data_IF_496329419634
#
_entry.id   IF_496329419634
#
_cell.length_a   1.000
_cell.length_b   1.000
_cell.length_c   1.000
_cell.angle_alpha   90.00
_cell.angle_beta   90.00
_cell.angle_gamma   90.00
#
_symmetry.space_group_name_H-M   'P 1'
#
loop_
_entity.id
_entity.type
_entity.pdbx_description
1 polymer ?
#
# COMPACT_ATOMS: atom_id res chain seq x y z
N UNK A 1 -15.44 6.22 1.95
CA UNK A 1 -15.25 7.08 2.81
C UNK A 1 -14.21 7.46 3.05
N UNK A 2 -13.27 8.61 3.42
CA UNK A 2 -11.73 8.95 3.36
C UNK A 2 -11.73 9.62 5.04
N UNK A 3 -10.71 9.14 5.31
CA UNK A 3 -10.92 9.62 6.91
C UNK A 3 -9.86 10.52 7.07
N UNK A 4 -10.23 11.74 8.43
CA UNK A 4 -9.41 12.36 8.67
C UNK A 4 -7.48 12.86 8.28
N UNK A 5 -7.01 13.46 7.52
CA UNK A 5 -5.16 13.56 7.46
C UNK A 5 -5.25 12.22 6.61
N UNK A 6 -6.04 11.65 5.68
CA UNK A 6 -5.36 10.23 4.68
C UNK A 6 -4.89 11.60 3.59
N UNK A 7 -3.53 10.91 3.16
CA UNK A 7 -3.27 10.94 2.04
C UNK A 7 -3.55 10.44 0.84
N UNK A 8 -3.71 10.75 -0.02
CA UNK A 8 -3.76 10.03 -1.96
C UNK A 8 -2.91 10.75 -2.61
N UNK A 9 -1.79 9.64 -2.87
CA UNK A 9 -0.72 10.10 -4.08
C UNK A 9 -1.39 10.57 -5.30
N UNK A 10 -0.50 10.82 -6.05
CA UNK A 10 -1.11 11.30 -7.49
C UNK A 10 -1.62 9.96 -8.60
N UNK A 11 -2.46 9.98 -9.01
CA UNK A 11 -2.53 8.59 -10.04
C UNK A 11 -3.45 7.34 -9.45
N UNK A 12 -3.30 7.86 -7.68
CA UNK A 12 -3.76 6.54 -6.81
C UNK A 12 -5.84 6.55 -7.23
N UNK A 13 -5.94 5.37 -7.75
CA UNK A 13 -7.44 4.88 -7.78
C UNK A 13 -7.97 3.90 -6.23
N UNK A 14 -9.38 4.91 -6.30
CA UNK A 14 -9.97 4.18 -5.26
C UNK A 14 -10.87 3.70 -5.63
N UNK A 15 -11.69 2.39 -5.46
CA UNK A 15 -12.88 1.86 -5.92
C UNK A 15 -14.12 2.22 -5.25
N UNK A 16 -15.44 2.20 -5.90
CA UNK A 16 -16.84 2.29 -5.20
C UNK A 16 -16.70 1.57 -3.50
N UNK A 17 -17.52 2.41 -2.67
CA UNK A 17 -17.59 2.04 -1.78
C UNK A 17 -16.29 2.27 -0.54
N UNK A 18 -15.22 2.01 -1.36
CA UNK A 18 -14.19 2.25 -0.32
C UNK A 18 -13.96 3.19 0.86
N UNK A 19 -13.25 2.17 1.83
CA UNK A 19 -12.84 2.98 3.12
C UNK A 19 -11.89 3.12 3.59
N UNK A 20 -11.62 4.37 3.46
CA UNK A 20 -9.69 4.16 4.61
C UNK A 20 -10.10 5.28 5.25
N UNK A 21 -9.41 4.93 6.77
CA UNK A 21 -9.15 5.40 8.04
C UNK A 21 -8.79 6.89 8.11
N UNK A 22 -8.68 7.07 9.50
CA UNK A 22 -8.01 8.07 9.64
C UNK A 22 -6.43 7.83 9.42
N UNK A 23 -5.51 9.13 8.46
CA UNK A 23 -4.05 9.08 8.79
C UNK A 23 -3.26 8.14 7.85
N UNK A 24 -4.28 7.12 6.52
CA UNK A 24 -3.68 6.53 6.04
C UNK A 24 -2.81 7.35 4.59
N UNK A 25 -2.00 6.87 4.25
CA UNK A 25 -1.02 7.38 3.51
C UNK A 25 -1.13 6.18 1.82
N UNK A 26 -1.83 6.55 1.04
CA UNK A 26 -1.85 5.91 -0.28
C UNK A 26 -0.87 6.31 -1.21
N UNK A 27 -0.07 5.40 -1.77
CA UNK A 27 0.94 6.15 -2.67
C UNK A 27 0.84 6.30 -3.69
N UNK A 28 1.63 6.73 -4.42
CA UNK A 28 0.95 7.18 -5.95
C UNK A 28 0.93 5.91 -6.87
N UNK A 29 -0.10 5.91 -8.09
CA UNK A 29 -0.09 5.49 -8.55
C UNK A 29 -0.74 3.61 -8.27
N UNK A 30 -1.06 3.57 -6.45
CA UNK A 30 -1.86 2.45 -6.00
C UNK A 30 -3.52 2.06 -6.46
N UNK A 31 -3.59 1.32 -6.48
CA UNK A 31 -5.05 0.59 -6.60
C UNK A 31 -5.71 0.16 -5.03
N UNK A 32 -6.96 0.42 -4.88
CA UNK A 32 -7.91 0.00 -3.91
C UNK A 32 -9.12 -0.46 -4.80
N UNK A 33 -9.27 -1.62 -4.29
CA UNK A 33 -10.74 -2.23 -5.20
C UNK A 33 -11.83 -1.93 -4.45
N UNK A 34 -13.11 -2.46 -5.05
CA UNK A 34 -14.69 -1.73 -4.55
C UNK A 34 -14.65 -2.22 -3.14
N UNK A 35 -15.41 -1.61 -2.15
CA UNK A 35 -16.07 -2.37 -1.21
C UNK A 35 -14.88 -2.64 -0.21
N UNK A 36 -13.16 -2.04 -0.31
CA UNK A 36 -12.39 -2.47 0.72
C UNK A 36 -12.07 -1.68 1.76
N UNK A 37 -11.71 -1.88 3.19
CA UNK A 37 -12.01 -0.89 3.95
C UNK A 37 -10.00 -1.25 4.36
N UNK A 38 -9.60 0.11 4.53
CA UNK A 38 -8.52 0.37 5.14
C UNK A 38 -9.05 1.13 6.98
N UNK A 39 -8.32 0.35 7.67
CA UNK A 39 -8.34 1.08 9.20
C UNK A 39 -7.32 1.95 9.18
N UNK A 40 -7.13 2.82 10.24
CA UNK A 40 -6.50 4.00 10.93
C UNK A 40 -4.96 3.31 10.07
N UNK A 41 -4.13 4.83 9.93
CA UNK A 41 -3.07 4.19 9.78
C UNK A 41 -2.07 3.61 8.81
N UNK A 42 -2.85 2.63 7.61
CA UNK A 42 -2.86 2.20 6.56
C UNK A 42 -1.62 2.57 5.49
N UNK A 43 -0.09 2.02 5.12
CA UNK A 43 0.54 2.60 4.50
C UNK A 43 0.86 2.22 2.87
N UNK A 44 0.38 2.26 1.82
CA UNK A 44 0.30 1.68 0.85
C UNK A 44 1.31 2.46 -0.08
N UNK A 45 2.65 1.81 -0.51
CA UNK A 45 3.84 2.36 -0.93
C UNK A 45 3.56 2.01 -2.53
N UNK A 46 4.16 3.05 -3.44
CA UNK A 46 3.98 3.29 -4.47
C UNK A 46 3.74 2.27 -5.50
N UNK A 47 2.98 2.53 -6.59
CA UNK A 47 2.20 0.95 -7.52
C UNK A 47 1.35 -0.16 -6.84
N UNK A 48 1.18 -0.24 -5.42
CA UNK A 48 0.40 -1.22 -4.27
C UNK A 48 -0.94 -1.39 -5.11
N UNK A 49 -1.39 -2.93 -5.01
CA UNK A 49 -2.57 -3.06 -5.43
C UNK A 49 -3.31 -3.92 -4.55
N UNK A 50 -4.70 -3.28 -3.86
CA UNK A 50 -5.42 -3.83 -3.08
C UNK A 50 -6.19 -4.61 -4.35
N UNK A 51 -6.94 -5.65 -4.00
CA UNK A 51 -8.17 -6.12 -4.75
C UNK A 51 -9.89 -5.73 -3.74
N UNK A 52 -10.60 -6.19 -4.13
CA UNK A 52 -12.09 -5.49 -3.86
C UNK A 52 -12.00 -6.47 -2.51
N UNK A 53 -12.89 -5.86 -2.03
CA UNK A 53 -13.55 -6.48 -0.18
C UNK A 53 -13.12 -6.76 0.60
N UNK A 54 -11.51 -6.51 0.55
CA UNK A 54 -9.99 -6.61 1.65
C UNK A 54 -10.43 -6.17 2.80
N UNK A 55 -9.86 -6.11 3.62
CA UNK A 55 -9.71 -5.29 5.22
C UNK A 55 -8.48 -5.54 5.57
N UNK A 56 -8.02 -4.12 5.46
CA UNK A 56 -6.41 -4.19 5.59
C UNK A 56 -6.50 -3.65 7.55
N UNK A 57 -6.19 -3.60 8.44
CA UNK A 57 -5.50 -3.56 9.74
C UNK A 57 -4.64 -2.86 9.96
N UNK A 58 -4.94 -2.07 11.27
CA UNK A 58 -4.63 -0.55 11.68
C UNK A 58 -2.85 -0.77 11.48
N UNK A 59 -2.06 0.27 11.27
CA UNK A 59 -0.79 0.57 11.28
C UNK A 59 -0.12 -0.55 9.74
N UNK A 60 -0.39 -1.42 9.30
CA UNK A 60 -0.04 -2.04 8.07
C UNK A 60 0.63 -1.45 7.26
N UNK A 61 1.75 -1.92 6.42
CA UNK A 61 2.43 -1.62 5.28
C UNK A 61 2.55 -2.41 4.43
N UNK A 62 1.93 -2.07 3.16
CA UNK A 62 2.26 -2.91 2.31
C UNK A 62 3.04 -2.33 0.95
N UNK A 63 4.08 -3.17 0.55
CA UNK A 63 4.55 -2.87 -0.99
C UNK A 63 5.97 -2.31 -0.75
N UNK A 64 6.32 -2.16 1.08
CA UNK A 64 7.88 -1.64 1.46
C UNK A 64 8.99 -2.45 0.68
N UNK A 65 9.95 -1.76 0.90
CA UNK A 65 11.18 -2.64 0.42
C UNK A 65 11.71 -3.60 1.08
N UNK A 66 11.57 -4.80 0.47
CA UNK A 66 12.44 -6.34 1.15
C UNK A 66 13.75 -5.97 1.72
N UNK A 67 14.17 -6.97 2.46
CA UNK A 67 15.46 -7.22 2.74
C UNK A 67 16.43 -7.45 1.26
N UNK A 68 16.81 -6.77 0.12
CA UNK A 68 18.04 -7.35 -0.62
C UNK A 68 19.31 -6.50 -0.58
N UNK A 69 20.24 -6.67 -0.91
CA UNK A 69 21.47 -6.56 -0.38
C UNK A 69 22.55 -7.62 -1.12
N UNK A 70 23.60 -7.01 -1.68
CA UNK A 70 24.80 -7.60 -2.42
C UNK A 70 25.63 -6.91 -1.46
N UNK A 71 27.43 -7.67 -1.51
CA UNK A 71 27.73 -7.56 -0.44
C UNK A 71 29.32 -7.31 -1.90
N UNK A 72 29.67 -6.06 -1.79
CA UNK A 72 30.83 -5.62 -2.72
C UNK A 72 31.61 -4.94 -2.17
N UNK A 73 32.80 -4.35 -2.24
CA UNK A 73 33.62 -3.48 -1.78
C UNK A 73 33.94 -3.27 -0.26
N UNK A 74 33.88 -4.83 0.52
CA UNK A 74 33.28 -4.88 2.14
C UNK A 74 32.34 -4.29 2.34
N UNK A 75 31.41 -4.28 1.98
CA UNK A 75 30.13 -3.25 2.51
C UNK A 75 28.35 -3.74 1.88
N UNK A 76 27.78 -3.76 2.24
CA UNK A 76 26.17 -4.15 1.85
C UNK A 76 25.71 -2.94 0.70
N UNK A 77 25.48 -3.14 -0.69
CA UNK A 77 24.88 -2.33 -1.11
C UNK A 77 23.35 -2.68 -1.63
N UNK A 78 22.24 -1.80 -1.23
CA UNK A 78 20.80 -2.33 -1.67
C UNK A 78 20.68 -2.38 -3.02
N UNK A 79 20.04 -3.51 -2.84
CA UNK A 79 19.80 -4.01 -4.00
C UNK A 79 17.95 -3.45 -4.28
N UNK A 80 18.11 -2.11 -5.74
CA UNK A 80 16.60 -1.57 -5.89
C UNK A 80 15.68 -2.64 -6.11
N UNK A 81 14.62 -2.40 -5.53
CA UNK A 81 13.02 -3.06 -5.33
C UNK A 81 11.90 -2.58 -6.51
N UNK A 82 11.68 -3.20 -7.54
CA UNK A 82 11.15 -2.71 -8.37
C UNK A 82 9.78 -2.83 -8.54
N UNK A 83 9.48 -4.05 -7.59
CA UNK A 83 8.02 -4.90 -7.90
C UNK A 83 7.14 -3.87 -7.51
N UNK A 84 6.05 -4.63 -7.75
CA UNK A 84 4.67 -4.11 -6.41
C UNK A 84 4.32 -5.09 -5.87
N UNK A 85 3.32 -5.10 -4.66
CA UNK A 85 2.62 -5.70 -4.11
C UNK A 85 1.24 -5.99 -4.38
N UNK A 86 0.92 -6.91 -5.06
CA UNK A 86 -0.48 -7.20 -4.89
C UNK A 86 -1.60 -7.99 -3.92
N UNK A 87 -2.32 -7.36 -3.72
CA UNK A 87 -3.07 -8.49 -2.77
C UNK A 87 -4.45 -8.73 -3.36
N UNK A 88 -4.97 -9.67 -3.75
CA UNK A 88 -5.90 -10.27 -4.60
C UNK A 88 -7.52 -9.96 -3.23
N UNK A 89 -8.21 -9.90 -3.96
CA UNK A 89 -9.76 -10.12 -3.91
C UNK A 89 -10.00 -10.73 -2.15
N UNK A 90 -10.64 -10.33 -1.88
CA UNK A 90 -11.38 -10.89 -0.61
C UNK A 90 -10.41 -11.67 0.87
N UNK A 91 -9.12 -10.49 1.01
CA UNK A 91 -8.12 -10.41 1.79
C UNK A 91 -8.48 -10.08 3.17
N UNK A 92 -8.37 -10.48 4.19
CA UNK A 92 -7.75 -10.08 5.47
C UNK A 92 -6.47 -9.95 6.04
#
# INVERSE_FOLDING_TARGET
MIGPYTVVGAGARLGDGTRLGAHCVIGPGCAVGDGSELKDQVTLYPGTVVGRECIIHSGTRIGVDGFGYVFQDNAHRKVPQVGSCVIEDEVE
#
